data_IF_251498868961
#
_entry.id   IF_251498868961
#
_cell.length_a   1.000
_cell.length_b   1.000
_cell.length_c   1.000
_cell.angle_alpha   90.00
_cell.angle_beta   90.00
_cell.angle_gamma   90.00
#
_symmetry.space_group_name_H-M   'P 1'
#
loop_
_entity.id
_entity.type
_entity.pdbx_description
1 polymer ?
#
# COMPACT_ATOMS: atom_id res chain seq x y z
N UNK A 1 13.45 15.91 -10.01
CA UNK A 1 12.22 15.92 -11.11
C UNK A 1 11.80 14.52 -11.56
N UNK A 2 10.72 13.86 -10.68
CA UNK A 2 10.42 12.53 -11.03
C UNK A 2 9.77 12.43 -12.73
N UNK A 3 9.92 11.58 -14.04
CA UNK A 3 9.29 11.52 -15.32
C UNK A 3 8.25 10.24 -15.39
N UNK A 4 7.68 9.90 -14.17
CA UNK A 4 7.02 8.30 -13.49
C UNK A 4 5.72 9.63 -14.52
N UNK A 5 5.23 10.67 -14.81
CA UNK A 5 3.90 10.66 -14.83
C UNK A 5 3.44 11.43 -16.43
N UNK A 6 4.67 11.43 -17.02
CA UNK A 6 4.93 12.39 -18.14
C UNK A 6 4.42 10.91 -19.65
N UNK A 7 3.28 9.64 -18.96
CA UNK A 7 3.25 8.74 -19.20
C UNK A 7 1.76 8.69 -20.34
N UNK A 8 0.87 9.24 -19.13
CA UNK A 8 -0.69 9.06 -19.35
C UNK A 8 -0.70 10.48 -19.97
N UNK A 9 -0.14 11.54 -20.49
CA UNK A 9 -0.65 12.23 -21.64
C UNK A 9 -0.35 12.16 -22.73
N UNK A 10 0.70 11.12 -22.93
CA UNK A 10 0.66 10.47 -24.92
C UNK A 10 -0.44 9.19 -25.15
N UNK A 11 -1.00 8.97 -24.02
CA UNK A 11 -2.05 7.90 -24.59
C UNK A 11 -3.61 8.60 -25.20
N UNK A 12 -4.16 9.72 -24.74
CA UNK A 12 -4.58 10.29 -25.03
C UNK A 12 -5.27 11.09 -26.00
N UNK A 13 -4.01 11.37 -26.99
CA UNK A 13 -3.88 12.58 -27.73
C UNK A 13 -3.41 12.32 -28.79
N UNK A 14 -2.58 11.03 -29.53
CA UNK A 14 -1.78 10.69 -30.84
C UNK A 14 -2.46 9.26 -31.43
N UNK A 15 -3.34 9.71 -32.58
CA UNK A 15 -3.85 8.68 -33.55
C UNK A 15 -2.63 8.04 -33.96
N UNK A 16 -0.79 8.51 -34.15
CA UNK A 16 0.49 8.29 -34.57
C UNK A 16 1.45 8.10 -33.33
N UNK A 17 1.28 7.06 -32.63
CA UNK A 17 1.83 6.63 -31.97
C UNK A 17 2.70 5.60 -32.76
N UNK A 18 3.74 6.04 -33.29
CA UNK A 18 4.75 5.36 -33.44
C UNK A 18 5.64 4.58 -32.58
N UNK A 19 5.49 3.16 -32.29
CA UNK A 19 5.83 2.44 -31.43
C UNK A 19 7.04 2.71 -30.64
N UNK A 20 7.31 3.32 -29.73
CA UNK A 20 9.04 3.28 -29.58
C UNK A 20 9.55 2.23 -28.98
N UNK A 21 10.62 1.85 -30.16
CA UNK A 21 11.37 0.65 -29.75
C UNK A 21 11.71 0.80 -28.51
N UNK A 22 10.90 -0.40 -27.92
CA UNK A 22 11.36 -0.82 -26.32
C UNK A 22 12.66 -1.09 -25.81
N UNK A 23 13.20 -1.47 -24.96
CA UNK A 23 14.60 -1.77 -24.43
C UNK A 23 14.94 -3.20 -24.77
N UNK A 24 14.61 -3.31 -26.23
CA UNK A 24 14.99 -4.89 -26.72
C UNK A 24 14.48 -5.82 -26.49
N UNK A 25 14.58 -7.39 -26.71
CA UNK A 25 13.96 -8.34 -26.24
C UNK A 25 14.27 -8.58 -24.92
N UNK A 26 13.61 -9.31 -24.06
CA UNK A 26 14.19 -10.05 -22.77
C UNK A 26 15.00 -10.96 -22.73
N UNK A 27 16.24 -11.07 -22.29
CA UNK A 27 17.11 -11.88 -21.71
C UNK A 27 16.85 -12.91 -20.98
N UNK A 28 16.59 -14.56 -21.18
CA UNK A 28 16.18 -15.13 -19.87
C UNK A 28 17.36 -14.85 -18.96
N UNK A 29 16.66 -15.01 -17.91
CA UNK A 29 17.67 -15.07 -16.54
C UNK A 29 18.25 -16.66 -15.71
N UNK A 30 19.48 -16.86 -16.39
CA UNK A 30 19.63 -18.28 -15.23
C UNK A 30 19.29 -18.37 -14.09
N UNK A 31 18.83 -17.26 -13.21
CA UNK A 31 18.40 -17.76 -11.60
C UNK A 31 16.66 -17.58 -12.36
N UNK A 32 16.27 -17.62 -13.29
CA UNK A 32 14.70 -17.62 -13.11
C UNK A 32 14.22 -16.47 -11.94
N UNK A 33 14.85 -15.24 -12.23
CA UNK A 33 13.70 -14.41 -10.97
C UNK A 33 13.42 -13.44 -12.18
N UNK A 34 14.16 -12.73 -12.80
CA UNK A 34 13.84 -11.34 -13.91
C UNK A 34 14.40 -11.48 -14.91
N UNK A 35 13.70 -11.72 -16.56
CA UNK A 35 14.42 -11.41 -17.35
C UNK A 35 14.21 -10.45 -17.63
N UNK A 36 15.93 -9.93 -18.67
CA UNK A 36 15.75 -8.00 -18.58
C UNK A 36 16.50 -8.04 -20.02
N UNK A 37 15.97 -6.79 -20.57
CA UNK A 37 16.52 -6.36 -22.12
C UNK A 37 18.40 -6.35 -21.69
N UNK A 38 19.19 -6.43 -22.69
CA UNK A 38 20.55 -6.51 -22.66
C UNK A 38 20.88 -4.68 -22.12
N UNK A 39 21.73 -5.10 -21.15
CA UNK A 39 22.16 -3.58 -20.64
C UNK A 39 21.71 -3.26 -19.12
N UNK A 40 20.47 -4.27 -18.92
CA UNK A 40 19.84 -3.69 -18.23
C UNK A 40 20.39 -5.48 -16.68
N UNK A 41 20.36 -4.89 -15.18
CA UNK A 41 20.77 -5.34 -14.62
C UNK A 41 19.65 -5.26 -13.18
N UNK A 42 19.60 -6.45 -12.06
CA UNK A 42 18.85 -6.21 -11.26
C UNK A 42 19.36 -6.61 -9.92
N UNK A 43 19.32 -5.99 -8.44
CA UNK A 43 19.84 -6.58 -7.47
C UNK A 43 18.87 -7.17 -6.42
N UNK A 44 18.96 -8.48 -6.00
CA UNK A 44 17.97 -8.35 -4.97
C UNK A 44 18.10 -7.61 -3.54
N UNK A 45 17.43 -6.95 -3.25
CA UNK A 45 17.11 -6.19 -2.14
C UNK A 45 16.54 -6.69 -1.02
N UNK A 46 15.72 -7.76 -0.82
CA UNK A 46 15.52 -8.25 0.36
C UNK A 46 14.92 -9.57 -0.43
N UNK A 47 14.43 -10.57 0.69
CA UNK A 47 13.53 -11.91 0.73
C UNK A 47 12.95 -12.37 1.89
N UNK A 48 11.74 -12.60 1.50
CA UNK A 48 10.68 -12.76 2.76
C UNK A 48 11.16 -13.93 3.82
N UNK A 49 11.17 -13.66 4.95
CA UNK A 49 12.13 -14.55 6.04
C UNK A 49 13.44 -14.12 6.46
N UNK A 50 14.39 -13.56 5.91
CA UNK A 50 15.28 -12.73 5.87
C UNK A 50 14.76 -11.79 7.48
N UNK A 51 15.81 -11.57 8.44
CA UNK A 51 15.92 -10.81 9.24
C UNK A 51 16.22 -9.58 9.19
N UNK A 52 15.03 -8.52 9.84
CA UNK A 52 15.23 -7.34 9.54
C UNK A 52 15.88 -6.25 10.81
N UNK A 53 16.27 -5.23 10.79
CA UNK A 53 16.98 -4.63 11.91
C UNK A 53 16.66 -4.28 13.35
N UNK A 54 15.20 -4.40 13.27
CA UNK A 54 14.33 -4.58 14.65
C UNK A 54 14.02 -5.83 15.24
N UNK A 55 14.82 -6.50 14.77
CA UNK A 55 14.93 -7.87 15.21
C UNK A 55 13.32 -9.14 15.07
N UNK A 56 12.61 -8.22 13.73
CA UNK A 56 11.48 -9.44 13.04
C UNK A 56 11.82 -10.24 12.00
N UNK A 57 11.02 -10.50 11.22
CA UNK A 57 11.31 -10.67 9.61
C UNK A 57 10.82 -10.28 8.43
N UNK A 58 11.08 -10.26 7.23
CA UNK A 58 10.86 -9.77 6.35
C UNK A 58 9.24 -10.19 5.65
N UNK A 59 7.90 -9.85 5.56
CA UNK A 59 7.35 -10.06 5.39
C UNK A 59 6.98 -10.70 4.05
N UNK A 60 6.19 -11.64 4.03
CA UNK A 60 5.67 -12.35 2.51
C UNK A 60 4.86 -11.03 1.70
N UNK A 61 4.75 -11.35 0.42
CA UNK A 61 3.51 -11.36 -0.86
C UNK A 61 4.17 -9.43 -0.59
N UNK A 62 5.43 -8.71 -0.61
CA UNK A 62 5.84 -7.54 -1.74
C UNK A 62 4.45 -6.99 -2.73
N UNK A 63 4.16 -5.64 -2.58
CA UNK A 63 2.95 -5.13 -3.10
C UNK A 63 3.71 -3.82 -3.08
N UNK A 64 2.40 -3.21 -3.47
CA UNK A 64 2.59 -1.49 -3.63
C UNK A 64 3.16 -0.43 -2.78
N UNK A 65 4.22 0.21 -3.51
CA UNK A 65 5.17 1.09 -2.46
C UNK A 65 5.71 2.19 -3.07
N UNK A 66 6.60 2.87 -2.61
CA UNK A 66 6.58 4.45 -2.69
C UNK A 66 8.09 4.71 -2.21
N UNK A 67 8.92 5.30 -2.76
CA UNK A 67 10.25 5.99 -2.47
C UNK A 67 10.26 7.17 -1.74
N UNK A 68 10.99 7.68 -0.73
CA UNK A 68 11.32 9.21 0.01
C UNK A 68 12.61 9.67 0.50
N UNK A 69 12.68 10.78 -0.12
CA UNK A 69 13.72 11.62 0.61
C UNK A 69 14.26 10.55 2.14
N UNK A 70 15.57 10.36 1.86
CA UNK A 70 16.37 9.85 3.47
C UNK A 70 17.21 10.86 3.73
N UNK A 71 18.43 10.86 4.46
CA UNK A 71 19.83 11.92 4.53
C UNK A 71 20.69 11.19 3.52
N UNK A 72 21.29 12.30 2.65
CA UNK A 72 22.49 12.43 1.98
C UNK A 72 22.05 11.48 0.49
N UNK A 73 22.28 10.32 0.61
CA UNK A 73 21.90 8.96 -0.17
C UNK A 73 21.61 8.17 -0.19
N UNK A 74 20.90 8.41 1.07
CA UNK A 74 19.59 7.46 1.16
C UNK A 74 18.24 7.34 0.87
N UNK A 75 17.56 6.47 0.27
CA UNK A 75 16.04 6.67 0.35
C UNK A 75 15.33 5.61 1.28
N UNK A 76 14.18 5.89 1.47
CA UNK A 76 13.27 5.64 2.33
C UNK A 76 12.41 4.70 1.26
N UNK A 77 12.12 3.70 1.65
CA UNK A 77 10.72 2.93 0.99
C UNK A 77 9.63 2.24 1.99
N UNK A 78 8.92 2.71 1.79
CA UNK A 78 7.63 1.99 2.74
C UNK A 78 6.92 1.09 1.71
N UNK A 79 6.85 0.03 2.07
CA UNK A 79 6.25 -1.26 1.12
C UNK A 79 5.16 -2.25 1.80
N UNK A 80 4.24 -2.05 1.27
CA UNK A 80 2.91 -2.98 1.37
C UNK A 80 3.57 -4.39 1.21
N UNK A 81 2.22 -5.44 2.06
CA UNK A 81 2.54 -6.69 2.39
C UNK A 81 0.93 -7.36 1.96
N UNK A 82 0.29 -7.75 1.09
CA UNK A 82 -0.47 -8.07 0.59
C UNK A 82 -1.06 -9.63 1.13
N UNK A 83 -0.78 -9.51 2.63
CA UNK A 83 -1.18 -10.94 3.23
C UNK A 83 -2.63 -11.11 3.66
N UNK A 84 -3.00 -12.26 3.35
CA UNK A 84 -4.86 -12.54 3.36
C UNK A 84 -4.73 -13.17 5.04
N UNK A 85 -6.30 -13.19 5.74
CA UNK A 85 -6.36 -13.76 6.81
C UNK A 85 -6.22 -15.05 7.28
N UNK A 86 -5.71 -16.13 6.21
CA UNK A 86 -5.57 -17.27 5.75
C UNK A 86 -3.95 -17.81 4.94
N UNK A 87 -3.45 -16.92 5.64
CA UNK A 87 -1.99 -17.07 4.82
C UNK A 87 -1.39 -17.95 5.94
N UNK A 88 -0.52 -18.71 6.14
CA UNK A 88 1.00 -19.42 6.87
C UNK A 88 1.34 -17.85 7.58
N UNK A 89 1.21 -17.59 9.06
CA UNK A 89 2.24 -17.45 10.17
C UNK A 89 3.67 -16.89 9.04
N UNK A 90 4.11 -18.04 8.03
CA UNK A 90 5.59 -17.78 7.39
C UNK A 90 5.11 -16.31 6.37
N UNK A 91 4.48 -16.01 6.14
CA UNK A 91 4.33 -14.63 5.33
C UNK A 91 4.51 -13.56 6.45
N UNK A 92 3.99 -13.64 7.79
CA UNK A 92 4.28 -12.04 8.64
C UNK A 92 5.25 -11.91 9.29
N UNK A 93 5.33 -10.74 9.83
CA UNK A 93 6.55 -10.08 10.30
C UNK A 93 7.16 -10.93 11.32
N UNK A 94 6.49 -11.69 12.18
CA UNK A 94 6.80 -12.62 13.03
C UNK A 94 7.52 -13.82 12.98
N UNK A 95 7.66 -14.04 12.18
CA UNK A 95 8.03 -15.82 11.98
C UNK A 95 7.06 -16.77 11.67
N UNK A 96 7.83 -17.69 11.45
CA UNK A 96 6.98 -19.30 11.48
C UNK A 96 6.48 -19.71 13.29
N UNK A 97 4.84 -19.50 13.14
CA UNK A 97 4.15 -19.62 14.49
C UNK A 97 4.01 -18.40 15.55
N UNK A 98 3.96 -17.31 14.65
CA UNK A 98 4.18 -16.23 15.35
C UNK A 98 5.11 -15.93 16.58
N UNK A 99 6.32 -16.90 16.04
CA UNK A 99 7.13 -16.57 17.57
C UNK A 99 7.90 -15.63 17.85
N UNK A 100 7.80 -14.22 17.34
CA UNK A 100 8.65 -13.05 17.07
C UNK A 100 7.23 -11.83 17.44
N UNK A 101 5.92 -12.45 17.99
CA UNK A 101 4.60 -11.36 18.42
C UNK A 101 4.72 -10.80 19.46
N UNK A 102 5.57 -11.25 20.24
CA UNK A 102 5.52 -10.65 22.52
C UNK A 102 6.61 -9.55 22.05
N UNK A 103 7.15 -9.03 20.36
CA UNK A 103 8.17 -7.85 20.59
C UNK A 103 7.64 -6.44 19.70
N UNK A 104 6.22 -6.58 19.48
CA UNK A 104 5.15 -5.84 19.77
C UNK A 104 4.02 -5.56 20.29
N UNK A 105 3.65 -4.49 20.60
CA UNK A 105 3.18 -4.75 21.78
C UNK A 105 1.27 -4.49 21.27
N UNK A 106 0.27 -5.21 21.90
CA UNK A 106 -0.91 -5.36 20.71
C UNK A 106 -1.80 -4.27 20.84
N UNK A 107 -1.45 -3.10 21.34
CA UNK A 107 -1.97 -1.89 20.97
C UNK A 107 -1.57 -0.84 19.63
N UNK A 108 -0.15 -1.80 19.25
CA UNK A 108 0.39 -1.05 17.96
C UNK A 108 -0.22 -2.27 16.83
N UNK A 109 -1.28 -3.03 16.47
CA UNK A 109 -2.26 -3.87 16.03
C UNK A 109 -3.68 -3.06 15.30
N UNK A 110 -3.80 -2.82 14.13
CA UNK A 110 -5.18 -2.56 13.73
C UNK A 110 -6.20 -3.45 14.23
N UNK A 111 -5.82 -4.77 13.71
CA UNK A 111 -6.47 -6.04 14.93
C UNK A 111 -5.57 -7.13 15.01
N UNK A 112 -5.59 -7.14 16.45
CA UNK A 112 -4.78 -8.49 16.83
C UNK A 112 -5.32 -10.32 16.64
N UNK A 113 -6.33 -10.04 16.23
CA UNK A 113 -7.29 -11.01 15.89
C UNK A 113 -7.73 -11.05 17.79
N UNK A 114 -8.51 -12.90 17.79
CA UNK A 114 -8.85 -13.93 18.61
C UNK A 114 -8.44 -14.98 19.24
N UNK A 115 -7.47 -15.38 17.78
CA UNK A 115 -6.62 -16.33 18.10
C UNK A 115 -4.89 -15.74 17.68
N UNK A 116 -5.02 -15.35 16.22
CA UNK A 116 -3.70 -15.47 16.19
C UNK A 116 -3.93 -13.49 15.16
N UNK A 117 -2.82 -12.48 15.44
CA UNK A 117 -3.05 -11.08 14.60
C UNK A 117 -3.04 -11.85 12.77
N UNK A 118 -3.67 -10.56 12.55
CA UNK A 118 -4.05 -9.80 11.28
C UNK A 118 -2.32 -9.91 10.87
N UNK A 119 -1.82 -10.46 9.70
CA UNK A 119 -0.24 -10.47 9.05
C UNK A 119 -0.02 -9.55 7.92
N UNK A 120 -0.76 -8.96 7.48
CA UNK A 120 -0.43 -7.84 6.50
C UNK A 120 0.17 -6.71 7.04
N UNK A 121 0.18 -5.53 6.17
CA UNK A 121 0.68 -4.02 6.69
C UNK A 121 1.83 -3.57 6.07
N UNK A 122 2.64 -3.40 6.43
CA UNK A 122 3.70 -2.31 5.73
C UNK A 122 5.18 -2.59 6.34
N UNK A 123 6.01 -2.77 5.49
CA UNK A 123 7.71 -2.66 5.95
C UNK A 123 8.06 -1.42 5.62
N UNK A 124 9.35 -0.84 6.52
CA UNK A 124 10.03 0.33 5.68
C UNK A 124 11.59 -0.34 5.43
N UNK A 125 11.90 -0.05 4.27
CA UNK A 125 13.46 0.20 4.68
C UNK A 125 14.30 1.04 4.42
N UNK A 126 15.77 1.20 4.51
CA UNK A 126 15.91 2.41 3.78
C UNK A 126 17.37 2.07 2.80
N UNK A 127 17.43 2.80 1.87
CA UNK A 127 18.71 2.68 0.91
C UNK A 127 19.36 3.40 0.71
N UNK A 128 20.60 2.84 0.78
CA UNK A 128 22.05 3.95 0.14
C UNK A 128 21.87 3.75 -1.82
N UNK A 129 21.82 4.45 -1.83
CA UNK A 129 21.87 4.74 -3.27
C UNK A 129 23.36 5.04 -3.56
N UNK A 130 24.59 5.26 -3.09
CA UNK A 130 25.62 5.33 -3.34
C UNK A 130 26.10 3.93 -3.24
N UNK A 131 26.38 3.26 -2.10
CA UNK A 131 26.65 1.61 -1.75
C UNK A 131 25.78 0.27 -2.43
N UNK A 132 24.60 1.35 -3.15
CA UNK A 132 23.71 0.25 -3.66
C UNK A 132 22.62 -0.85 -2.18
N UNK A 133 22.73 -0.57 -1.10
CA UNK A 133 22.65 -2.24 -0.18
C UNK A 133 21.61 -1.46 1.04
N UNK A 134 20.51 -1.76 1.13
CA UNK A 134 19.56 -1.97 2.63
C UNK A 134 20.20 -1.88 4.05
N UNK A 135 20.63 -0.35 4.22
CA UNK A 135 21.23 0.08 5.57
C UNK A 135 20.18 -0.39 6.89
N UNK A 136 19.27 -0.49 6.67
CA UNK A 136 18.12 -1.09 7.78
C UNK A 136 16.88 -0.71 7.01
N UNK A 137 15.72 -1.97 8.03
CA UNK A 137 14.66 -2.47 7.41
C UNK A 137 13.95 -3.13 8.51
N UNK A 138 12.50 -2.69 8.98
CA UNK A 138 11.59 -2.37 9.48
C UNK A 138 10.25 -2.47 9.35
N UNK A 139 9.35 -3.20 10.28
CA UNK A 139 8.18 -2.79 10.18
C UNK A 139 7.34 -1.62 10.93
N UNK A 140 6.91 -1.18 9.79
CA UNK A 140 6.26 -0.09 9.60
C UNK A 140 4.51 0.03 9.87
N UNK A 141 3.52 -0.61 9.85
CA UNK A 141 2.23 -0.79 9.81
C UNK A 141 2.20 -2.68 10.15
N UNK A 142 1.39 -3.16 11.68
CA UNK A 142 0.88 -3.85 11.53
C UNK A 142 -0.84 -4.51 11.79
N UNK A 143 -1.31 -5.68 11.59
CA UNK A 143 -2.74 -5.67 11.99
C UNK A 143 -3.55 -5.66 10.95
N UNK A 144 -3.10 -4.75 9.98
CA UNK A 144 -3.86 -4.87 8.65
C UNK A 144 -4.37 -6.28 7.60
N UNK A 145 -4.49 -6.22 6.92
CA UNK A 145 -4.96 -7.26 5.55
C UNK A 145 -4.80 -6.92 4.35
N UNK A 146 -4.09 -7.78 3.55
CA UNK A 146 -4.40 -7.21 1.91
C UNK A 146 -4.11 -6.48 1.40
N UNK A 147 -2.78 -5.80 2.48
CA UNK A 147 -2.52 -4.17 1.46
C UNK A 147 -1.71 -4.69 0.67
N UNK A 148 -2.81 -4.19 -0.42
CA UNK A 148 -2.47 -3.98 -1.79
C UNK A 148 -1.41 -2.92 -2.62
N UNK A 149 -2.36 -2.16 -3.01
CA UNK A 149 -1.68 -0.74 -3.67
C UNK A 149 -1.51 0.89 -2.72
N UNK A 150 -1.13 1.54 -3.15
CA UNK A 150 -2.04 2.90 -2.19
C UNK A 150 -1.40 4.27 -2.86
N UNK A 151 -1.04 5.42 -2.00
CA UNK A 151 -0.01 6.17 -2.66
C UNK A 151 0.94 7.19 -2.19
N UNK A 152 1.64 7.74 -2.02
CA UNK A 152 2.60 8.63 -1.35
C UNK A 152 1.86 9.93 -1.64
N UNK A 153 2.05 10.68 -0.32
CA UNK A 153 1.42 11.88 0.55
C UNK A 153 1.79 13.09 0.28
N UNK A 154 1.79 14.55 -0.13
CA UNK A 154 2.84 15.38 0.25
C UNK A 154 3.72 15.58 1.39
N UNK A 155 2.95 15.23 2.44
CA UNK A 155 3.24 15.60 4.01
C UNK A 155 4.30 14.36 4.41
N UNK A 156 5.10 13.37 3.50
CA UNK A 156 5.89 12.42 3.19
C UNK A 156 5.87 11.23 4.44
N UNK A 157 4.19 10.84 3.50
CA UNK A 157 4.03 9.41 4.46
C UNK A 157 3.42 8.35 3.20
N UNK A 158 2.93 7.29 3.24
CA UNK A 158 2.26 6.33 2.47
C UNK A 158 0.88 6.13 2.90
N UNK A 159 -0.01 6.54 1.98
CA UNK A 159 -1.66 5.69 2.49
C UNK A 159 -1.09 4.31 1.77
N UNK A 160 -1.20 3.18 2.44
CA UNK A 160 -1.75 1.76 2.38
C UNK A 160 -3.08 1.23 2.30
N UNK A 161 -3.62 0.58 1.23
CA UNK A 161 -5.15 0.15 1.37
C UNK A 161 -5.14 -1.22 1.56
N UNK A 162 -6.34 -1.43 2.05
CA UNK A 162 -6.76 -2.96 2.33
C UNK A 162 -7.43 -3.56 0.86
N UNK A 163 -7.09 -4.07 0.20
CA UNK A 163 -8.19 -4.18 -0.67
C UNK A 163 -8.69 -5.32 -0.13
N UNK A 164 -9.85 -4.90 0.63
CA UNK A 164 -10.96 -6.35 1.13
C UNK A 164 -12.03 -5.96 1.99
N UNK A 165 -13.23 -6.59 2.08
CA UNK A 165 -14.71 -6.20 2.83
C UNK A 165 -14.31 -6.85 3.79
N UNK A 166 -13.48 -7.73 4.34
CA UNK A 166 -13.87 -8.42 5.39
C UNK A 166 -14.47 -8.69 6.36
N UNK A 167 -15.80 -8.90 7.09
CA UNK A 167 -16.01 -8.18 8.58
C UNK A 167 -15.57 -8.77 9.62
N UNK A 168 -15.67 -8.64 10.83
CA UNK A 168 -15.23 -8.85 12.22
C UNK A 168 -16.30 -10.60 12.25
N UNK A 169 -15.20 -11.77 12.38
CA UNK A 169 -16.03 -12.81 12.22
C UNK A 169 -14.53 -14.03 12.44
N UNK A 170 -15.15 -15.19 13.31
CA UNK A 170 -13.73 -16.00 12.86
C UNK A 170 -12.90 -15.67 13.69
N UNK A 171 -11.56 -15.22 13.58
CA UNK A 171 -10.44 -15.03 13.89
C UNK A 171 -10.43 -13.09 13.54
N UNK A 172 -11.32 -12.95 12.83
CA UNK A 172 -11.38 -11.03 13.02
C UNK A 172 -11.76 -10.86 14.10
N UNK A 173 -10.92 -9.71 14.52
CA UNK A 173 -12.07 -9.22 16.01
C UNK A 173 -12.13 -7.24 15.55
N UNK A 174 -12.15 -6.95 13.95
CA UNK A 174 -13.06 -5.56 13.60
C UNK A 174 -13.10 -6.50 11.80
N UNK A 175 -13.86 -5.22 11.70
CA UNK A 175 -14.08 -5.22 10.50
C UNK A 175 -12.85 -4.47 9.78
N UNK A 176 -12.61 -5.07 8.22
CA UNK A 176 -11.37 -4.58 7.16
C UNK A 176 -12.06 -3.84 6.05
N UNK A 177 -10.91 -3.43 5.31
CA UNK A 177 -11.11 -2.77 3.82
C UNK A 177 -10.94 -0.96 4.39
N UNK A 178 -9.61 -0.59 4.87
CA UNK A 178 -9.74 0.87 5.36
C UNK A 178 -8.74 1.04 4.40
N UNK A 179 -8.09 2.16 4.47
CA UNK A 179 -6.72 2.92 4.22
C UNK A 179 -6.43 3.41 5.69
N UNK A 180 -5.00 3.36 5.86
CA UNK A 180 -4.20 4.02 6.92
C UNK A 180 -3.00 5.16 6.13
N UNK A 181 -2.31 5.74 7.48
CA UNK A 181 -1.59 6.82 6.98
C UNK A 181 -0.44 6.40 7.69
N UNK A 182 0.84 5.92 7.28
CA UNK A 182 2.21 5.47 7.32
C UNK A 182 3.34 6.63 6.85
N UNK A 183 3.46 6.66 8.23
CA UNK A 183 4.90 8.00 7.80
C UNK A 183 6.01 7.39 7.33
N UNK A 184 6.55 8.18 6.28
CA UNK A 184 8.23 7.14 6.04
C UNK A 184 9.47 7.78 6.80
N UNK A 185 9.79 7.31 7.64
CA UNK A 185 10.75 7.06 8.94
C UNK A 185 12.00 6.81 8.62
N UNK A 186 13.34 7.29 8.61
CA UNK A 186 14.26 6.55 8.61
C UNK A 186 14.77 6.02 9.72
N UNK A 187 13.70 5.79 10.46
CA UNK A 187 14.06 4.86 11.75
C UNK A 187 13.27 4.08 12.42
N UNK A 188 13.40 3.00 12.92
CA UNK A 188 11.95 2.05 12.93
C UNK A 188 10.82 2.53 13.95
N UNK A 189 9.82 2.58 13.37
CA UNK A 189 9.14 3.28 13.93
C UNK A 189 7.88 2.44 13.95
N UNK A 190 6.85 2.08 14.47
CA UNK A 190 5.23 1.36 13.95
C UNK A 190 4.16 2.54 13.59
N UNK A 191 3.68 3.16 12.58
CA UNK A 191 2.60 3.66 12.74
C UNK A 191 1.44 3.59 13.75
N UNK A 192 0.90 4.56 14.21
CA UNK A 192 -0.43 4.08 14.88
C UNK A 192 -1.53 3.61 13.70
N UNK A 193 -1.98 2.32 14.26
CA UNK A 193 -3.12 1.61 13.21
C UNK A 193 -4.24 2.63 13.43
N UNK A 194 -4.56 3.31 12.86
CA UNK A 194 -5.96 4.21 12.71
C UNK A 194 -6.49 4.35 11.30
N UNK A 195 -7.58 3.29 11.48
CA UNK A 195 -8.33 3.65 9.89
C UNK A 195 -8.78 4.90 9.76
N UNK A 196 -8.43 5.11 8.26
CA UNK A 196 -8.99 6.24 7.49
C UNK A 196 -10.75 6.27 7.32
N UNK A 197 -11.42 5.83 7.98
CA UNK A 197 -12.83 5.18 8.04
C UNK A 197 -13.68 6.41 6.98
N UNK A 198 -13.30 7.49 7.39
CA UNK A 198 -13.87 8.33 6.17
C UNK A 198 -13.59 8.28 4.80
N UNK A 199 -12.95 7.48 4.13
CA UNK A 199 -12.13 7.66 2.92
C UNK A 199 -12.87 6.34 2.72
N UNK A 200 -13.60 5.58 2.88
CA UNK A 200 -14.90 4.88 3.07
C UNK A 200 -14.46 3.36 2.97
N UNK A 201 -15.29 2.32 2.99
CA UNK A 201 -14.89 1.04 3.29
C UNK A 201 -15.48 0.19 1.80
N UNK A 202 -14.43 -0.31 1.24
CA UNK A 202 -14.40 -1.21 -0.06
C UNK A 202 -12.80 -1.76 -0.31
N UNK A 203 -12.72 -2.75 -1.56
CA UNK A 203 -11.47 -2.84 -1.93
C UNK A 203 -10.87 -1.75 -3.04
N UNK A 204 -9.87 -1.55 -1.41
CA UNK A 204 -9.17 0.27 -2.16
C UNK A 204 -8.15 -0.87 -3.00
N UNK A 205 -7.85 0.03 -3.77
CA UNK A 205 -6.51 -0.45 -4.54
C UNK A 205 -5.52 0.67 -4.86
N UNK A 206 -5.57 1.34 -5.34
CA UNK A 206 -4.07 2.75 -5.56
C UNK A 206 -4.82 4.17 -4.75
N UNK A 207 -4.18 5.05 -4.38
CA UNK A 207 -4.77 6.13 -4.11
C UNK A 207 -4.00 7.34 -4.72
N UNK A 208 -4.47 8.53 -5.44
CA UNK A 208 -3.28 9.50 -5.50
C UNK A 208 -3.72 10.94 -4.93
N UNK A 209 -2.68 11.66 -4.35
CA UNK A 209 -3.02 12.70 -3.55
C UNK A 209 -2.72 13.68 -4.50
N UNK A 210 -4.15 15.03 -4.67
CA UNK A 210 -3.72 16.21 -5.24
C UNK A 210 -3.16 17.01 -3.83
N UNK A 211 -1.59 17.56 -4.45
CA UNK A 211 -0.42 18.02 -3.38
C UNK A 211 -0.72 19.86 -3.05
N UNK A 212 -2.04 20.56 -4.03
CA UNK A 212 -2.26 21.66 -3.89
C UNK A 212 -3.99 21.76 -2.95
N UNK A 213 -4.79 20.88 -3.21
CA UNK A 213 -5.81 20.64 -2.24
C UNK A 213 -5.74 19.83 -0.89
N UNK A 214 -4.92 18.53 -1.13
CA UNK A 214 -4.61 17.44 -0.30
C UNK A 214 -5.91 16.47 -0.44
N UNK A 215 -6.76 16.32 -1.84
CA UNK A 215 -7.55 15.48 -1.61
C UNK A 215 -7.25 14.51 -2.48
N UNK A 216 -8.16 13.20 -1.82
CA UNK A 216 -7.44 11.94 -2.32
C UNK A 216 -8.50 11.23 -2.96
N UNK A 217 -7.71 10.61 -4.61
CA UNK A 217 -8.74 10.11 -5.37
C UNK A 217 -8.30 8.58 -5.30
N UNK A 218 -9.50 7.83 -4.86
CA UNK A 218 -9.16 6.05 -4.49
C UNK A 218 -10.02 5.72 -5.80
N UNK A 219 -9.15 4.07 -5.95
CA UNK A 219 -9.97 3.42 -6.83
C UNK A 219 -10.36 2.39 -6.35
N UNK A 220 -11.44 1.33 -7.07
CA UNK A 220 -11.96 0.24 -6.19
C UNK A 220 -11.59 -0.98 -7.14
N UNK A 221 -10.98 -1.92 -6.90
CA UNK A 221 -10.77 -2.86 -7.47
C UNK A 221 -11.43 -3.88 -8.11
N UNK A 222 -13.25 -3.74 -8.07
CA UNK A 222 -13.74 -4.79 -8.53
C UNK A 222 -14.85 -4.57 -9.53
N UNK A 223 -14.94 -5.96 -10.23
CA UNK A 223 -15.98 -5.28 -11.54
C UNK A 223 -16.92 -4.18 -11.94
N UNK A 224 -18.09 -3.87 -11.15
CA UNK A 224 -18.48 -3.08 -10.73
C UNK A 224 -17.68 -2.01 -9.67
N UNK A 225 -16.56 -1.76 -9.49
CA UNK A 225 -15.94 -0.81 -8.55
C UNK A 225 -16.26 0.86 -9.16
N UNK A 226 -16.12 1.71 -8.26
CA UNK A 226 -16.17 2.92 -8.90
C UNK A 226 -14.56 3.58 -8.78
N UNK A 227 -14.28 4.79 -9.22
CA UNK A 227 -13.57 5.98 -8.66
C UNK A 227 -14.08 6.86 -7.67
N UNK A 228 -13.44 7.00 -6.53
CA UNK A 228 -13.58 7.79 -5.16
C UNK A 228 -12.96 9.57 -5.51
N UNK A 229 -13.30 10.26 -4.74
CA UNK A 229 -12.84 11.33 -4.44
C UNK A 229 -12.90 11.60 -3.05
N UNK A 230 -11.86 11.61 -2.35
CA UNK A 230 -12.02 11.94 -0.76
C UNK A 230 -11.30 13.57 -0.68
N UNK A 231 -12.35 14.80 0.00
CA UNK A 231 -12.00 15.64 0.25
C UNK A 231 -11.63 15.70 1.75
N UNK A 232 -10.41 15.57 2.52
CA UNK A 232 -10.13 16.49 3.95
C UNK A 232 -10.77 17.48 4.57
N UNK A 233 -11.05 17.22 5.89
CA UNK A 233 -11.25 18.63 6.29
C UNK A 233 -10.42 19.53 6.93
N UNK A 234 -9.62 18.64 7.11
CA UNK A 234 -7.70 19.44 7.32
C UNK A 234 -6.78 18.63 6.23
N UNK A 235 -6.26 19.41 5.38
CA UNK A 235 -5.50 18.96 4.68
C UNK A 235 -3.84 18.64 5.41
N UNK A 236 -3.60 17.05 5.14
CA UNK A 236 -3.01 16.74 5.58
C UNK A 236 -3.18 15.64 6.95
N UNK A 237 -4.14 15.77 7.25
CA UNK A 237 -4.98 15.06 8.69
C UNK A 237 -6.27 14.11 8.17
N UNK A 238 -5.83 13.15 7.08
CA UNK A 238 -6.68 12.41 6.59
C UNK A 238 -7.57 11.75 7.85
N UNK A 239 -7.01 11.21 9.38
CA UNK A 239 -8.03 10.90 10.40
C UNK A 239 -8.73 11.96 10.71
N UNK A 240 -8.68 13.41 10.55
CA UNK A 240 -9.31 13.89 11.32
C UNK A 240 -11.07 13.83 10.13
N UNK A 241 -11.32 13.27 9.17
CA UNK A 241 -12.16 12.43 8.64
C UNK A 241 -12.80 13.78 7.47
N UNK A 242 -13.29 13.81 6.67
CA UNK A 242 -13.85 14.44 4.97
C UNK A 242 -15.22 14.06 5.04
N UNK A 243 -15.27 14.20 3.29
CA UNK A 243 -16.35 13.99 2.96
C UNK A 243 -15.96 13.27 1.63
N UNK A 244 -16.39 12.11 1.26
CA UNK A 244 -16.46 10.77 0.01
C UNK A 244 -17.70 11.13 -1.28
N UNK A 245 -16.62 11.50 -2.10
CA UNK A 245 -17.35 11.41 -3.47
C UNK A 245 -17.49 10.35 -4.52
N UNK A 246 -18.27 9.75 -4.88
CA UNK A 246 -17.94 8.99 -6.44
C UNK A 246 -17.85 9.23 -7.70
N UNK A 247 -17.55 9.18 -8.64
CA UNK A 247 -17.66 9.87 -9.95
C UNK A 247 -18.46 9.27 -10.34
N UNK A 248 -19.21 10.41 -11.32
CA UNK A 248 -20.50 10.40 -11.83
C UNK A 248 -20.24 11.17 -13.56
N UNK A 249 -20.71 10.11 -14.35
CA UNK A 249 -20.53 10.31 -15.55
C UNK A 249 -21.91 10.54 -16.33
N UNK A 250 -22.09 12.15 -16.32
CA UNK A 250 -23.26 12.95 -16.56
C UNK A 250 -23.58 12.36 -18.14
N UNK A 251 -24.59 11.84 -18.36
CA UNK A 251 -25.61 11.45 -19.73
C UNK A 251 -25.18 9.65 -19.63
N UNK A 252 -24.92 9.20 -18.21
CA UNK A 252 -24.60 7.62 -18.71
C UNK A 252 -24.93 6.95 -17.66
N UNK A 253 -26.78 6.75 -17.51
CA UNK A 253 -27.32 6.26 -16.19
C UNK A 253 -26.92 4.72 -15.88
N UNK A 254 -26.10 4.36 -16.55
CA UNK A 254 -25.28 3.15 -16.74
C UNK A 254 -24.41 2.53 -15.87
N UNK A 255 -23.65 3.52 -15.56
CA UNK A 255 -22.31 3.19 -15.30
C UNK A 255 -22.67 4.68 -13.79
N UNK A 256 -24.01 4.55 -13.03
CA UNK A 256 -24.31 5.14 -11.98
C UNK A 256 -24.65 4.23 -10.87
N UNK A 257 -24.62 3.50 -11.50
CA UNK A 257 -25.56 2.15 -10.29
C UNK A 257 -24.43 1.34 -10.07
N UNK A 258 -23.64 1.73 -9.22
CA UNK A 258 -23.44 0.23 -7.48
C UNK A 258 -24.46 -0.84 -7.76
N UNK A 259 -24.51 -1.81 -8.37
CA UNK A 259 -25.26 -3.42 -8.01
C UNK A 259 -24.45 -3.60 -6.11
N UNK A 260 -25.29 -3.19 -5.49
CA UNK A 260 -25.41 -3.44 -3.54
C UNK A 260 -24.03 -2.05 -3.57
N UNK A 261 -24.84 -1.57 -2.79
CA UNK A 261 -24.62 -0.85 -1.46
C UNK A 261 -25.12 -0.29 -0.38
N UNK A 262 -25.96 -0.60 0.58
CA UNK A 262 -26.54 0.56 1.48
C UNK A 262 -25.10 1.19 2.07
N UNK A 263 -24.99 2.44 1.84
CA UNK A 263 -24.10 3.38 2.61
C UNK A 263 -24.92 3.89 3.06
N UNK A 264 -25.47 3.29 4.71
CA UNK A 264 -25.77 4.28 5.85
C UNK A 264 -25.24 3.96 6.61
N UNK A 265 -24.55 5.35 7.10
CA UNK A 265 -23.93 5.66 8.65
C UNK A 265 -25.05 5.49 9.52
N UNK A 266 -25.11 4.25 9.91
CA UNK A 266 -25.75 4.52 11.60
C UNK A 266 -24.94 5.14 12.26
N UNK A 267 -25.47 6.16 12.84
CA UNK A 267 -24.97 6.66 14.11
C UNK A 267 -24.81 5.57 15.71
N UNK A 268 -24.26 6.08 16.28
CA UNK A 268 -24.05 4.78 17.45
C UNK A 268 -25.40 4.67 18.15
#
# INVERSE_FOLDING_TARGET
MAVGLSGLQALAVRRDARSAVGYGPLIEDSQGILDLPRDFSYKIIGRAGEPMSDGLVLPGKPDGMAAFPGKGNEVIVVRNHEVNSNDSSANGAFGRGNKNLKKVSADRFYDSGKKSPCLGGTSTFVYDTRTKTVVRQFLSLAGTLRNCAGGPTPWNSWITCEETVVGAGGNLARDHGWCFDVPATDQPALADPIPLKAMGRFNHEAVAVDPDTGDVFQTEDRHEGLIYRFVPKVKGKLAKGGRLYALKIKGKPSLEKPSFYSICPRPP
#
